data_IF_224781211516
#
_entry.id   IF_224781211516
#
_cell.length_a   1.000
_cell.length_b   1.000
_cell.length_c   1.000
_cell.angle_alpha   90.00
_cell.angle_beta   90.00
_cell.angle_gamma   90.00
#
_symmetry.space_group_name_H-M   'P 1'
#
loop_
_entity.id
_entity.type
_entity.pdbx_description
1 polymer ?
#
# COMPACT_ATOMS: atom_id res chain seq x y z
N UNK A 1 -14.28 -17.44 21.18
CA UNK A 1 -15.32 -16.98 20.02
C UNK A 1 -14.16 -16.08 19.68
N UNK A 2 -14.66 -15.77 17.91
CA UNK A 2 -13.29 -15.17 17.53
C UNK A 2 -14.11 -13.56 17.83
N UNK A 3 -12.94 -12.97 17.54
CA UNK A 3 -13.03 -11.43 17.67
C UNK A 3 -12.84 -10.58 16.39
N UNK A 4 -13.69 -8.84 16.30
CA UNK A 4 -13.37 -8.21 15.01
C UNK A 4 -13.12 -6.90 16.11
N UNK A 5 -11.72 -5.93 15.22
CA UNK A 5 -11.76 -5.03 15.70
C UNK A 5 -11.93 -3.72 14.56
N UNK A 6 -12.88 -3.30 14.68
CA UNK A 6 -12.92 -1.89 13.59
C UNK A 6 -12.38 -1.03 13.83
N UNK A 7 -11.61 -0.08 12.60
CA UNK A 7 -11.57 1.26 12.78
C UNK A 7 -11.27 1.86 11.39
N UNK A 8 -12.01 2.79 11.79
CA UNK A 8 -12.78 3.80 11.45
C UNK A 8 -12.15 5.30 11.16
N UNK A 9 -12.73 6.04 10.08
CA UNK A 9 -12.07 7.07 10.55
C UNK A 9 -11.93 8.12 8.66
N UNK A 10 -11.66 9.33 8.51
CA UNK A 10 -11.59 10.32 7.63
C UNK A 10 -10.10 9.71 7.29
N UNK A 11 -10.13 10.12 5.64
CA UNK A 11 -8.60 9.89 5.14
C UNK A 11 -7.66 10.98 5.62
N UNK A 12 -6.48 10.36 6.27
CA UNK A 12 -5.30 10.89 6.89
C UNK A 12 -5.62 10.61 8.28
N UNK A 13 -6.18 9.71 8.96
CA UNK A 13 -7.21 10.03 10.27
C UNK A 13 -5.82 8.73 11.12
N UNK A 14 -4.69 7.94 10.25
CA UNK A 14 -3.42 6.97 11.50
C UNK A 14 -4.60 5.55 11.29
N UNK A 15 -5.50 5.43 10.36
CA UNK A 15 -6.30 4.05 10.20
C UNK A 15 -5.23 3.31 9.93
N UNK A 16 -4.17 3.13 9.23
CA UNK A 16 -3.06 2.44 8.51
C UNK A 16 -2.05 2.43 9.94
N UNK A 17 -1.63 3.34 10.24
CA UNK A 17 -0.86 3.20 11.44
C UNK A 17 -1.27 2.13 12.93
N UNK A 18 -2.49 2.76 12.93
CA UNK A 18 -2.71 1.51 14.09
C UNK A 18 -3.03 0.40 13.68
N UNK A 19 -3.82 0.47 12.79
CA UNK A 19 -3.81 -1.14 12.74
C UNK A 19 -2.35 -2.06 12.29
N UNK A 20 -1.24 -1.47 12.00
CA UNK A 20 -0.04 -1.78 11.73
C UNK A 20 0.58 -2.29 13.23
N UNK A 21 0.38 -1.26 14.26
CA UNK A 21 0.48 -0.98 15.51
C UNK A 21 -0.02 -2.59 16.56
N UNK A 22 -1.12 -2.23 15.97
CA UNK A 22 -2.28 -3.76 16.62
C UNK A 22 -1.68 -4.74 16.18
N UNK A 23 -1.46 -4.98 15.04
CA UNK A 23 -0.50 -6.34 14.51
C UNK A 23 0.48 -6.75 15.65
N UNK A 24 1.39 -5.75 14.99
CA UNK A 24 2.80 -5.76 16.02
C UNK A 24 2.64 -6.10 17.37
N UNK A 25 1.28 -5.62 18.08
CA UNK A 25 1.59 -5.95 19.54
C UNK A 25 0.68 -7.17 20.07
N UNK A 26 -0.11 -7.75 18.80
CA UNK A 26 -1.16 -8.78 18.69
C UNK A 26 -0.29 -10.04 18.09
N UNK A 27 0.73 -9.98 17.24
CA UNK A 27 2.02 -10.88 17.28
C UNK A 27 3.27 -10.96 18.65
N UNK A 28 3.51 -9.87 19.01
CA UNK A 28 4.49 -9.85 20.04
C UNK A 28 4.14 -10.85 21.27
N UNK A 29 2.36 -10.41 21.58
CA UNK A 29 1.76 -11.20 22.89
C UNK A 29 1.76 -12.73 22.77
N UNK A 30 2.00 -13.18 21.19
CA UNK A 30 1.35 -14.54 21.06
C UNK A 30 2.88 -15.47 20.81
N UNK A 31 3.98 -14.47 21.10
CA UNK A 31 5.51 -15.26 21.14
C UNK A 31 5.55 -15.23 23.00
N UNK A 32 5.64 -16.57 23.19
CA UNK A 32 6.28 -16.46 24.51
C UNK A 32 7.67 -16.54 24.45
N UNK A 33 8.57 -15.53 24.19
CA UNK A 33 9.69 -15.57 24.00
C UNK A 33 10.62 -16.57 22.76
N UNK A 34 10.03 -16.37 22.45
CA UNK A 34 10.55 -16.89 21.06
C UNK A 34 10.61 -16.35 19.37
N UNK A 35 11.60 -15.53 18.76
CA UNK A 35 11.13 -14.69 17.91
C UNK A 35 10.14 -14.79 16.95
N UNK A 36 9.52 -14.05 16.83
CA UNK A 36 8.39 -13.94 15.95
C UNK A 36 8.72 -14.68 13.99
N UNK A 37 8.72 -15.10 13.66
CA UNK A 37 9.47 -15.69 12.15
C UNK A 37 8.71 -15.34 10.82
N UNK A 38 7.42 -15.30 11.16
CA UNK A 38 6.43 -15.74 9.83
C UNK A 38 5.53 -14.50 9.22
N UNK A 39 4.32 -14.29 10.23
CA UNK A 39 3.13 -13.69 9.93
C UNK A 39 3.58 -12.34 9.99
N UNK A 40 4.16 -11.75 10.54
CA UNK A 40 4.63 -9.95 10.88
C UNK A 40 5.44 -9.93 9.57
N UNK A 41 6.51 -10.58 9.47
CA UNK A 41 7.21 -10.77 8.14
C UNK A 41 6.41 -10.45 6.90
N UNK A 42 5.53 -11.61 6.62
CA UNK A 42 4.51 -11.70 5.56
C UNK A 42 3.53 -10.39 5.47
N UNK A 43 3.43 -10.08 6.84
CA UNK A 43 1.82 -8.42 6.54
C UNK A 43 2.75 -7.43 6.19
N UNK A 44 3.76 -6.95 6.96
CA UNK A 44 5.21 -5.94 6.99
C UNK A 44 5.11 -5.70 5.29
N UNK A 45 5.85 -7.20 5.26
CA UNK A 45 6.46 -7.25 3.84
C UNK A 45 5.81 -6.85 2.71
N UNK A 46 4.33 -7.38 2.55
CA UNK A 46 4.03 -6.73 1.47
C UNK A 46 3.20 -5.50 1.52
N UNK A 47 3.58 -4.81 2.62
CA UNK A 47 2.98 -3.29 2.84
C UNK A 47 3.66 -2.55 1.72
N UNK A 48 4.75 -2.20 1.43
CA UNK A 48 5.23 -1.24 0.32
C UNK A 48 4.71 -1.79 -1.26
N UNK A 49 3.79 -3.38 -1.53
CA UNK A 49 3.61 -3.08 -2.69
C UNK A 49 2.36 -3.22 -2.66
N UNK A 50 1.45 -3.36 -1.58
CA UNK A 50 0.10 -2.68 -1.46
C UNK A 50 -0.40 -1.79 -1.44
N UNK A 51 1.00 -0.63 -1.11
CA UNK A 51 0.84 1.03 -1.29
C UNK A 51 0.81 1.78 -2.44
N UNK A 52 2.25 0.66 -3.30
CA UNK A 52 2.28 1.30 -4.31
C UNK A 52 1.10 0.95 -5.18
N UNK A 53 0.41 -0.26 -5.22
CA UNK A 53 -0.32 -0.70 -6.46
C UNK A 53 -2.17 -0.18 -5.70
N UNK A 54 -1.98 0.78 -4.35
CA UNK A 54 -3.19 0.58 -4.05
C UNK A 54 -3.85 2.00 -2.92
N UNK A 55 -2.41 2.81 -2.91
CA UNK A 55 -2.40 4.45 -2.75
C UNK A 55 -2.07 5.19 -4.02
N UNK A 56 -2.34 6.44 -3.83
CA UNK A 56 -2.70 7.19 -4.30
C UNK A 56 -2.76 8.87 -4.14
N UNK A 57 -2.05 10.06 -4.83
CA UNK A 57 -1.91 11.26 -3.81
C UNK A 57 -3.55 11.69 -4.05
N UNK A 58 -4.39 12.36 -2.81
CA UNK A 58 -5.33 13.11 -3.37
C UNK A 58 -5.02 14.61 -3.04
N UNK A 59 -6.36 15.63 -2.82
CA UNK A 59 -6.03 16.91 -2.42
C UNK A 59 -6.05 16.85 -1.20
N UNK A 60 -6.34 16.03 -0.29
CA UNK A 60 -6.27 16.06 1.06
C UNK A 60 -5.20 14.63 1.79
N UNK A 61 -4.32 13.89 1.16
CA UNK A 61 -3.43 13.10 1.44
C UNK A 61 -2.53 12.74 0.43
N UNK A 62 -2.08 12.90 0.35
CA UNK A 62 -0.54 12.47 -1.02
C UNK A 62 -0.51 10.77 -0.59
N UNK A 63 -0.47 9.70 0.36
CA UNK A 63 -0.68 8.39 0.58
C UNK A 63 -2.10 7.97 0.70
N UNK A 64 -2.88 8.10 0.15
CA UNK A 64 -4.45 8.13 0.71
C UNK A 64 -4.63 6.27 -0.07
N UNK A 65 -4.77 5.60 1.11
CA UNK A 65 -5.21 3.99 0.64
C UNK A 65 -6.24 4.28 -0.14
N UNK A 66 -6.45 3.81 -1.20
CA UNK A 66 -8.24 3.87 -2.23
C UNK A 66 -8.31 2.35 -1.98
N UNK A 67 -8.92 1.23 -1.04
CA UNK A 67 -8.83 0.08 -0.90
C UNK A 67 -8.78 -0.04 0.47
N UNK A 68 -10.03 -0.82 0.83
CA UNK A 68 -10.21 -1.45 2.34
C UNK A 68 -9.13 -2.71 2.69
N UNK A 69 -8.71 -2.44 3.78
CA UNK A 69 -8.29 -4.12 4.37
C UNK A 69 -8.98 -4.89 5.46
N UNK A 70 -8.95 -5.91 5.02
CA UNK A 70 -9.49 -6.70 6.02
C UNK A 70 -8.32 -8.06 6.19
N UNK A 71 -7.83 -7.86 7.87
CA UNK A 71 -6.88 -8.63 7.83
C UNK A 71 -7.31 -9.77 9.34
N UNK A 72 -7.36 -10.84 8.80
CA UNK A 72 -7.62 -12.05 10.08
C UNK A 72 -6.28 -12.57 10.53
N UNK A 73 -5.79 -12.59 11.46
CA UNK A 73 -4.66 -13.09 11.97
C UNK A 73 -5.83 -14.50 13.12
N UNK A 74 -5.08 -15.84 12.52
CA UNK A 74 -5.46 -16.74 13.04
C UNK A 74 -4.78 -17.35 14.47
N UNK A 75 -5.17 -18.31 15.00
CA UNK A 75 -4.13 -18.52 16.58
C UNK A 75 -4.55 -19.96 16.45
N UNK A 76 -3.86 -21.03 17.16
CA UNK A 76 -3.99 -21.83 17.21
C UNK A 76 -4.47 -21.93 18.98
N UNK A 77 -5.19 -23.14 19.21
CA UNK A 77 -5.55 -23.28 20.45
C UNK A 77 -4.78 -23.20 21.78
N UNK A 78 -3.46 -22.95 21.60
CA UNK A 78 -2.63 -22.76 23.01
C UNK A 78 -2.15 -21.40 22.73
N UNK A 79 -2.79 -20.52 21.69
CA UNK A 79 -2.72 -18.66 21.89
C UNK A 79 -1.79 -18.80 21.00
N UNK A 80 -1.39 -19.68 20.10
CA UNK A 80 0.40 -18.99 19.34
C UNK A 80 -0.06 -18.50 18.02
N UNK A 81 -0.01 -17.79 17.19
CA UNK A 81 -0.53 -17.12 16.01
C UNK A 81 0.29 -18.27 15.32
N UNK A 82 -0.77 -18.83 14.23
CA UNK A 82 -0.58 -19.96 13.14
C UNK A 82 -0.16 -18.94 11.90
N UNK A 83 -0.75 -18.11 11.40
CA UNK A 83 -1.05 -17.54 10.11
C UNK A 83 -2.06 -16.13 10.26
N UNK A 84 -2.13 -15.67 9.08
CA UNK A 84 -2.93 -14.32 8.29
C UNK A 84 -3.64 -14.22 7.26
N UNK A 85 -4.63 -13.82 6.93
CA UNK A 85 -5.16 -13.73 5.65
C UNK A 85 -5.36 -11.99 5.59
N UNK A 86 -4.86 -11.39 4.33
CA UNK A 86 -5.32 -10.84 4.05
C UNK A 86 -6.00 -10.61 2.61
N UNK A 87 -7.34 -9.51 3.11
CA UNK A 87 -8.35 -9.61 2.10
C UNK A 87 -8.49 -8.24 1.16
N UNK A 88 -8.42 -7.88 0.18
CA UNK A 88 -8.20 -6.50 -0.14
C UNK A 88 -9.87 -6.19 -0.77
N UNK A 89 -10.59 -4.98 -0.15
CA UNK A 89 -11.70 -4.51 -0.53
C UNK A 89 -11.94 -3.72 -1.35
N UNK A 90 -12.63 -3.51 -2.15
CA UNK A 90 -13.34 -1.82 -3.05
C UNK A 90 -12.07 -1.21 -3.37
N UNK A 91 -11.23 -1.64 -3.63
CA UNK A 91 -10.18 -1.10 -4.82
C UNK A 91 -10.71 -0.10 -5.50
N UNK A 92 -10.78 1.34 -5.84
CA UNK A 92 -11.25 2.28 -6.34
C UNK A 92 -10.95 2.23 -8.10
N UNK A 93 -11.36 1.29 -8.95
CA UNK A 93 -11.15 0.95 -9.98
C UNK A 93 -11.23 2.48 -10.95
N UNK A 94 -12.16 3.36 -10.78
CA UNK A 94 -12.45 4.70 -11.37
C UNK A 94 -10.51 5.48 -11.65
N UNK A 95 -10.09 5.22 -10.34
CA UNK A 95 -8.93 6.46 -10.45
C UNK A 95 -7.89 5.89 -11.15
N UNK A 96 -8.34 4.37 -12.14
CA UNK A 96 -7.02 3.94 -13.01
C UNK A 96 -7.59 5.31 -14.13
N UNK A 97 -8.71 5.31 -14.57
CA UNK A 97 -8.99 5.85 -15.75
C UNK A 97 -9.07 7.08 -15.93
N UNK A 98 -9.19 7.81 -14.48
CA UNK A 98 -9.98 9.32 -14.22
C UNK A 98 -9.21 9.73 -12.91
N UNK A 99 -8.70 10.81 -12.87
CA UNK A 99 -8.03 11.53 -11.42
C UNK A 99 -8.84 12.95 -11.56
N UNK A 100 -9.39 13.69 -10.35
CA UNK A 100 -9.44 14.99 -10.59
C UNK A 100 -8.26 16.17 -10.18
N UNK A 101 -8.62 17.05 -10.58
CA UNK A 101 -7.21 17.95 -10.86
C UNK A 101 -6.50 18.30 -9.71
N UNK A 102 -5.34 18.04 -9.40
CA UNK A 102 -4.14 17.98 -8.58
C UNK A 102 -3.94 16.68 -7.20
N UNK A 103 -4.64 15.55 -8.02
CA UNK A 103 -4.90 14.25 -7.78
C UNK A 103 -4.39 13.64 -8.42
N UNK A 104 -3.37 12.74 -8.29
CA UNK A 104 -2.60 11.18 -8.84
C UNK A 104 -3.49 9.76 -9.25
N UNK A 105 -2.99 9.45 -10.08
CA UNK A 105 -3.39 7.87 -10.47
C UNK A 105 -2.52 7.10 -9.31
N UNK A 106 -2.63 5.59 -9.19
CA UNK A 106 -1.80 4.70 -8.35
C UNK A 106 -0.30 5.11 -8.63
N UNK A 107 0.60 5.13 -6.91
CA UNK A 107 1.57 5.61 -7.09
C UNK A 107 2.62 4.26 -7.92
N UNK A 108 2.51 3.18 -7.89
CA UNK A 108 2.71 2.05 -8.83
C UNK A 108 3.08 2.79 -10.36
N UNK A 109 2.40 3.56 -10.90
CA UNK A 109 2.63 4.36 -12.24
C UNK A 109 4.16 4.86 -12.50
N UNK A 110 3.73 6.29 -11.25
CA UNK A 110 5.10 7.17 -11.40
C UNK A 110 6.78 6.51 -10.50
N UNK A 111 6.46 5.40 -9.85
CA UNK A 111 7.37 4.83 -9.55
C UNK A 111 7.63 4.07 -10.69
N UNK A 112 7.25 2.78 -11.85
CA UNK A 112 7.79 2.64 -12.61
C UNK A 112 8.44 3.64 -13.48
N UNK A 113 7.71 4.83 -14.09
CA UNK A 113 8.07 5.39 -14.82
C UNK A 113 9.71 6.47 -14.09
N UNK A 114 9.75 6.31 -13.02
CA UNK A 114 11.18 7.00 -12.65
C UNK A 114 11.98 5.92 -12.09
N UNK A 115 11.73 4.67 -12.16
CA UNK A 115 12.55 3.80 -11.81
C UNK A 115 13.13 2.75 -12.59
N UNK A 116 12.13 2.70 -13.33
CA UNK A 116 12.77 1.50 -14.35
C UNK A 116 14.37 1.95 -14.88
N UNK A 117 14.82 1.33 -15.94
CA UNK A 117 16.34 1.17 -16.15
C UNK A 117 16.22 1.54 -17.63
N UNK A 118 17.26 2.44 -18.32
CA UNK A 118 17.25 2.47 -19.80
C UNK A 118 16.67 1.30 -20.94
N UNK A 119 17.02 -0.15 -20.39
CA UNK A 119 16.12 -1.60 -20.87
C UNK A 119 14.80 -1.44 -20.99
N UNK A 120 14.65 -1.66 -19.67
CA UNK A 120 13.53 -1.30 -18.94
C UNK A 120 12.53 -0.58 -19.67
N UNK A 121 12.73 0.67 -19.79
CA UNK A 121 11.64 1.87 -20.71
C UNK A 121 12.32 1.51 -22.17
N UNK A 122 12.96 1.20 -22.90
CA UNK A 122 12.78 0.74 -24.70
C UNK A 122 12.08 -0.27 -24.45
N UNK A 123 12.17 -1.80 -23.60
CA UNK A 123 11.33 -2.52 -24.37
C UNK A 123 9.53 -2.64 -23.64
N UNK A 124 9.51 -1.76 -23.14
CA UNK A 124 8.00 -1.53 -22.40
C UNK A 124 7.58 -0.58 -23.20
N UNK A 125 8.35 0.46 -23.85
CA UNK A 125 8.00 1.42 -24.27
C UNK A 125 7.56 3.13 -23.57
N UNK A 126 8.50 2.83 -22.51
CA UNK A 126 7.83 3.88 -21.24
C UNK A 126 8.25 5.30 -21.85
N UNK A 127 7.41 6.28 -21.35
CA UNK A 127 7.51 7.91 -21.57
C UNK A 127 7.18 8.75 -20.49
N UNK A 128 7.07 10.27 -20.58
CA UNK A 128 7.22 10.42 -19.66
C UNK A 128 5.23 10.62 -18.94
N UNK A 129 4.86 10.95 -17.88
CA UNK A 129 3.68 10.96 -17.60
C UNK A 129 2.27 11.91 -18.06
N UNK A 130 3.16 12.68 -18.52
CA UNK A 130 2.03 13.32 -19.49
C UNK A 130 2.01 13.14 -21.04
N UNK A 131 2.62 11.85 -21.26
CA UNK A 131 2.35 11.73 -22.83
C UNK A 131 0.96 10.31 -22.59
N UNK A 132 1.02 10.41 -21.50
CA UNK A 132 -0.21 9.19 -21.06
C UNK A 132 -1.90 9.63 -20.62
N UNK A 133 -2.98 9.56 -21.09
CA UNK A 133 -4.01 9.47 -20.86
C UNK A 133 -4.30 9.06 -19.66
N UNK A 134 -4.27 8.17 -19.04
CA UNK A 134 -4.28 7.84 -18.04
C UNK A 134 -3.38 8.65 -16.49
N UNK A 135 -2.54 9.13 -16.68
CA UNK A 135 -1.66 10.12 -15.62
C UNK A 135 -1.96 11.57 -15.83
N UNK A 136 -1.84 11.85 -17.26
CA UNK A 136 -1.75 13.41 -17.39
C UNK A 136 -3.02 13.99 -17.55
N UNK A 137 -3.94 13.53 -16.66
CA UNK A 137 -5.87 14.19 -16.60
C UNK A 137 -5.65 15.58 -15.71
N UNK A 138 -5.10 15.12 -14.53
CA UNK A 138 -4.71 15.79 -13.35
C UNK A 138 -4.18 17.04 -13.25
N UNK A 139 -3.13 17.36 -14.22
CA UNK A 139 -1.50 18.46 -14.43
C UNK A 139 -0.87 17.92 -12.90
N UNK A 140 -0.85 17.09 -11.98
CA UNK A 140 0.35 16.58 -11.37
C UNK A 140 0.89 15.40 -11.39
N UNK A 141 1.89 15.35 -11.51
CA UNK A 141 3.05 13.78 -11.59
C UNK A 141 3.86 14.08 -10.62
N UNK A 142 4.13 14.87 -9.71
CA UNK A 142 4.99 14.54 -8.53
C UNK A 142 4.06 14.76 -6.65
N UNK A 143 5.16 13.98 -5.82
CA UNK A 143 4.31 14.35 -4.93
C UNK A 143 5.53 14.74 -3.58
N UNK A 144 5.24 15.86 -2.97
CA UNK A 144 6.10 16.67 -2.58
C UNK A 144 7.48 15.63 -1.23
N UNK A 145 8.33 15.60 -1.53
CA UNK A 145 9.12 15.00 -0.03
C UNK A 145 9.03 13.22 -1.00
N UNK A 146 8.38 12.60 -1.48
CA UNK A 146 8.73 11.15 -2.39
C UNK A 146 9.55 10.89 -3.36
N UNK A 147 10.74 10.14 -2.96
CA UNK A 147 11.86 10.05 -3.79
C UNK A 147 10.84 8.62 -4.47
N UNK A 148 10.24 8.60 -5.85
CA UNK A 148 10.18 7.68 -6.73
C UNK A 148 11.22 6.80 -6.82
N UNK A 149 11.94 7.00 -7.66
CA UNK A 149 13.60 5.73 -8.08
C UNK A 149 13.85 5.12 -6.16
N UNK A 150 13.52 5.66 -5.75
CA UNK A 150 13.74 4.67 -3.76
C UNK A 150 12.77 3.89 -3.64
N UNK A 151 11.63 4.52 -4.14
CA UNK A 151 9.98 3.76 -3.74
C UNK A 151 9.97 2.52 -4.88
N UNK A 152 10.64 3.01 -6.02
CA UNK A 152 10.45 2.15 -7.16
C UNK A 152 11.43 0.60 -6.87
N UNK A 153 12.52 0.79 -6.58
CA UNK A 153 13.56 0.04 -5.78
C UNK A 153 13.60 -0.84 -4.64
N UNK A 154 12.44 0.13 -3.76
CA UNK A 154 11.88 -1.35 -2.36
C UNK A 154 10.43 -2.34 -3.21
N UNK A 155 10.58 -2.23 -4.32
CA UNK A 155 9.45 -2.75 -4.93
C UNK A 155 10.06 -4.20 -5.74
N UNK A 156 11.46 -4.14 -5.79
CA UNK A 156 12.32 -4.91 -6.46
C UNK A 156 13.04 -6.11 -5.53
#
# INVERSE_FOLDING_TARGET
KNQCIVISGESGSGKTESTNLLLHHLTALSHKGLHGSGVEQTILGAGPVLEAFGNAKTVHNNNSSRFGKFIQVNYKQNGMVHGAIVEKYLLEKSRIVFQARGERNYHVFYYLLAGADEQEKEMFRLVSADKYNYLSQSACYSVDGVDELHEFARLK
#
